data_IF_465716647273
#
_entry.id   IF_465716647273
#
_cell.length_a   1.000
_cell.length_b   1.000
_cell.length_c   1.000
_cell.angle_alpha   90.00
_cell.angle_beta   90.00
_cell.angle_gamma   90.00
#
_symmetry.space_group_name_H-M   'P 1'
#
loop_
_entity.id
_entity.type
_entity.pdbx_description
1 polymer ?
#
# COMPACT_ATOMS: atom_id res chain seq x y z
N UNK A 1 -5.61 -20.09 -7.41
CA UNK A 1 -4.15 -20.23 -6.47
C UNK A 1 -3.76 -18.79 -6.60
N UNK A 2 -3.85 -17.40 -7.57
CA UNK A 2 -3.84 -16.36 -7.89
C UNK A 2 -4.43 -15.00 -7.00
N UNK A 3 -5.92 -15.53 -6.51
CA UNK A 3 -6.32 -14.70 -5.96
C UNK A 3 -6.40 -14.72 -4.15
N UNK A 4 -5.59 -15.70 -3.85
CA UNK A 4 -5.39 -16.05 -2.76
C UNK A 4 -3.73 -15.39 -2.51
N UNK A 5 -3.29 -15.28 -3.14
CA UNK A 5 -1.59 -14.45 -3.41
C UNK A 5 -1.78 -12.96 -3.22
N UNK A 6 -2.52 -12.22 -3.81
CA UNK A 6 -3.09 -10.91 -4.03
C UNK A 6 -3.73 -10.06 -1.85
N UNK A 7 -4.24 -11.05 -1.38
CA UNK A 7 -4.86 -11.15 -0.18
C UNK A 7 -3.32 -10.84 0.61
N UNK A 8 -2.70 -11.99 0.20
CA UNK A 8 -1.32 -12.00 1.52
C UNK A 8 -0.30 -10.87 1.07
N UNK A 9 -0.22 -10.44 -0.24
CA UNK A 9 0.61 -9.17 -0.75
C UNK A 9 0.02 -8.13 0.05
N UNK A 10 -1.15 -7.69 0.01
CA UNK A 10 -1.57 -6.73 0.65
C UNK A 10 -1.58 -6.48 1.78
N UNK A 11 -1.77 -7.81 2.76
CA UNK A 11 -1.32 -7.71 4.12
C UNK A 11 0.30 -7.42 4.45
N UNK A 12 1.22 -8.09 3.48
CA UNK A 12 2.29 -7.78 3.51
C UNK A 12 2.65 -6.39 3.79
N UNK A 13 2.30 -5.92 2.63
CA UNK A 13 2.22 -4.52 2.36
C UNK A 13 1.53 -3.28 3.76
N UNK A 14 0.34 -3.84 4.06
CA UNK A 14 -0.16 -2.97 5.21
C UNK A 14 0.89 -3.02 6.33
N UNK A 15 1.63 -4.44 6.44
CA UNK A 15 2.13 -4.99 7.98
C UNK A 15 3.39 -4.02 7.56
N UNK A 16 4.16 -4.22 6.48
CA UNK A 16 5.30 -3.59 6.43
C UNK A 16 5.07 -2.08 7.07
N UNK A 17 4.14 -0.93 6.11
CA UNK A 17 4.10 0.18 6.61
C UNK A 17 3.23 0.82 8.42
N UNK A 18 2.83 -0.24 9.06
CA UNK A 18 2.64 -0.52 10.64
C UNK A 18 4.54 -0.68 11.02
N UNK A 19 4.62 -1.44 10.47
CA UNK A 19 6.36 -1.25 10.72
C UNK A 19 7.67 -0.31 11.03
N UNK A 20 6.99 0.45 10.07
CA UNK A 20 7.86 1.30 9.37
C UNK A 20 7.72 2.48 10.41
N UNK A 21 6.34 2.39 10.75
CA UNK A 21 5.52 3.72 11.89
C UNK A 21 6.49 3.54 13.52
N UNK A 22 6.65 2.38 13.54
CA UNK A 22 7.31 1.67 15.18
C UNK A 22 9.32 2.17 14.78
N UNK A 23 10.04 1.97 13.45
CA UNK A 23 11.12 2.10 13.47
C UNK A 23 11.25 3.29 13.09
N UNK A 24 11.25 4.22 12.51
CA UNK A 24 10.67 5.47 11.46
C UNK A 24 10.82 6.62 12.27
N UNK A 25 11.44 7.31 12.94
CA UNK A 25 11.07 8.67 13.96
C UNK A 25 11.24 9.80 12.97
N UNK A 26 10.01 10.23 11.78
CA UNK A 26 10.12 11.22 11.34
C UNK A 26 8.71 11.59 11.38
N UNK A 27 8.25 12.24 12.42
CA UNK A 27 6.72 13.04 12.44
C UNK A 27 5.73 13.12 11.57
N UNK A 28 6.32 13.78 10.28
CA UNK A 28 5.65 14.35 9.02
C UNK A 28 5.29 13.04 8.41
N UNK A 29 6.66 12.33 8.02
CA UNK A 29 5.93 10.84 7.57
C UNK A 29 5.44 9.64 7.63
N UNK A 30 5.27 10.23 9.13
CA UNK A 30 4.72 9.27 10.19
C UNK A 30 2.89 9.84 10.10
N UNK A 31 2.87 10.74 9.56
CA UNK A 31 1.32 11.22 9.19
C UNK A 31 1.05 11.25 7.87
N UNK A 32 1.78 10.93 7.28
CA UNK A 32 1.40 10.71 5.60
C UNK A 32 1.39 9.21 5.85
N UNK A 33 2.18 8.16 6.47
CA UNK A 33 1.93 7.02 6.18
C UNK A 33 0.60 6.42 7.35
N UNK A 34 0.42 6.85 8.40
CA UNK A 34 -1.02 6.80 9.43
C UNK A 34 -2.69 7.07 8.46
N UNK A 35 -2.23 9.15 8.23
CA UNK A 35 -3.57 9.37 7.41
C UNK A 35 -3.53 8.87 6.06
N UNK A 36 -3.05 8.66 5.10
CA UNK A 36 -3.34 8.44 3.95
C UNK A 36 -2.84 6.97 3.27
N UNK A 37 -1.50 6.74 3.56
CA UNK A 37 -0.84 5.11 2.99
C UNK A 37 -1.95 3.85 3.98
N UNK A 38 -1.73 4.10 4.87
CA UNK A 38 -2.38 2.83 5.86
C UNK A 38 -4.01 2.94 5.19
N UNK A 39 -4.35 3.89 5.77
CA UNK A 39 -5.94 3.82 5.33
C UNK A 39 -6.40 3.85 3.77
N UNK A 40 -5.22 3.84 2.77
CA UNK A 40 -5.75 3.65 1.38
C UNK A 40 -5.25 2.30 1.41
N UNK A 41 -3.98 1.10 2.03
CA UNK A 41 -3.90 -0.31 1.62
C UNK A 41 -5.34 -0.82 2.77
N UNK A 42 -6.06 -0.45 3.68
CA UNK A 42 -7.08 -1.02 4.21
C UNK A 42 -7.72 -1.33 3.58
N UNK A 43 -8.45 0.55 2.57
CA UNK A 43 -10.04 0.08 1.87
C UNK A 43 -9.50 -0.82 0.86
N UNK A 44 -8.55 -1.21 -0.18
CA UNK A 44 -8.02 -2.00 -0.91
C UNK A 44 -8.26 -3.24 -0.48
N UNK A 45 -7.38 -3.26 0.73
CA UNK A 45 -7.78 -4.87 1.70
C UNK A 45 -8.98 -5.15 1.90
N UNK A 46 -10.02 -4.31 2.35
CA UNK A 46 -11.05 -4.95 2.65
C UNK A 46 -11.84 -4.74 0.90
N UNK A 47 -11.75 -4.45 0.24
CA UNK A 47 -12.03 -4.96 -1.18
C UNK A 47 -11.92 -6.49 -1.93
N UNK A 48 -10.90 -6.61 -1.51
CA UNK A 48 -9.96 -8.03 -1.97
C UNK A 48 -10.86 -8.69 -0.64
N UNK A 49 -10.69 -8.83 0.55
CA UNK A 49 -11.80 -9.43 1.57
C UNK A 49 -12.41 -9.86 1.28
N UNK A 50 -13.79 -9.52 0.52
CA UNK A 50 -14.76 -9.22 0.33
C UNK A 50 -15.40 -9.96 -1.03
N UNK A 51 -13.69 -10.66 -1.84
CA UNK A 51 -13.88 -10.42 -2.76
C UNK A 51 -14.37 -10.12 -4.03
N UNK A 52 -14.31 -8.74 -3.82
CA UNK A 52 -14.45 -7.34 -5.09
C UNK A 52 -13.15 -6.99 -5.72
N UNK A 53 -12.59 -7.75 -6.53
CA UNK A 53 -11.38 -8.15 -6.95
C UNK A 53 -11.44 -6.61 -8.39
N UNK A 54 -12.47 -6.68 -9.17
CA UNK A 54 -12.68 -5.55 -10.42
C UNK A 54 -13.39 -4.41 -9.71
N UNK A 55 -13.11 -3.88 -8.36
CA UNK A 55 -13.47 -2.80 -8.01
C UNK A 55 -12.56 -1.42 -8.25
N UNK A 56 -13.28 -0.52 -8.54
CA UNK A 56 -12.10 0.36 -9.44
C UNK A 56 -11.68 1.18 -8.25
N UNK A 57 -12.37 1.10 -6.85
CA UNK A 57 -11.75 1.55 -5.53
C UNK A 57 -10.49 0.85 -5.18
N UNK A 58 -10.15 -0.59 -5.41
CA UNK A 58 -8.56 -1.04 -5.22
C UNK A 58 -7.83 -0.56 -6.09
N UNK A 59 -7.55 -0.04 -7.42
CA UNK A 59 -6.87 0.49 -8.27
C UNK A 59 -6.78 1.99 -7.72
N UNK A 60 -7.72 2.86 -7.42
CA UNK A 60 -7.90 4.42 -6.95
C UNK A 60 -6.78 4.44 -5.67
N UNK A 61 -7.16 3.29 -4.96
CA UNK A 61 -6.49 3.62 -3.13
C UNK A 61 -5.18 3.20 -3.65
N UNK A 62 -4.61 2.19 -4.26
CA UNK A 62 -3.13 1.52 -4.60
C UNK A 62 -2.44 2.27 -5.38
N UNK A 63 -3.29 3.23 -6.33
CA UNK A 63 -2.31 4.48 -6.89
C UNK A 63 -2.12 5.49 -5.98
N UNK A 64 -3.34 6.33 -5.36
CA UNK A 64 -2.64 7.06 -4.23
C UNK A 64 -1.91 6.60 -3.15
N UNK A 65 -1.56 5.13 -3.21
CA UNK A 65 -0.86 4.92 -1.58
C UNK A 65 0.39 5.23 -2.45
N UNK A 66 0.63 4.56 -3.65
CA UNK A 66 1.94 4.77 -4.25
C UNK A 66 2.12 6.12 -4.65
N UNK A 67 1.56 7.03 -4.92
CA UNK A 67 1.80 8.28 -5.96
C UNK A 67 2.82 9.06 -3.82
N UNK A 68 1.89 8.50 -2.82
CA UNK A 68 2.42 9.25 -1.47
C UNK A 68 3.71 8.49 -0.90
N UNK A 69 3.65 7.50 -1.01
CA UNK A 69 5.09 6.60 -1.25
C UNK A 69 6.46 7.29 -1.91
N UNK A 70 6.04 7.17 -3.19
CA UNK A 70 7.30 7.98 -4.16
C UNK A 70 7.73 9.27 -3.70
N UNK A 71 6.89 10.36 -3.14
CA UNK A 71 6.75 11.20 -2.36
C UNK A 71 8.00 11.18 -0.90
N UNK A 72 7.59 10.36 -0.47
CA UNK A 72 8.41 9.66 0.73
C UNK A 72 9.80 8.71 0.64
N UNK A 73 10.22 8.66 -0.95
CA UNK A 73 11.04 7.87 -1.03
C UNK A 73 12.26 9.16 -1.85
N UNK A 74 11.63 10.06 -2.49
CA UNK A 74 12.13 10.93 -3.07
C UNK A 74 13.41 11.81 -1.92
N UNK A 75 12.61 11.79 -0.88
CA UNK A 75 13.07 12.29 0.75
C UNK A 75 13.22 11.42 1.48
N UNK A 76 13.56 10.29 1.18
CA UNK A 76 14.07 9.32 2.02
C UNK A 76 14.29 8.38 1.52
N UNK A 77 14.97 7.09 1.25
CA UNK A 77 15.19 6.09 0.31
C UNK A 77 14.61 5.35 1.17
N UNK A 78 14.85 5.22 2.57
CA UNK A 78 14.22 4.09 3.52
C UNK A 78 12.26 3.44 3.01
N UNK A 79 12.07 4.51 2.36
CA UNK A 79 10.96 3.95 1.95
C UNK A 79 10.43 3.46 0.47
N UNK A 80 11.66 3.27 -0.27
CA UNK A 80 11.36 2.29 -1.55
C UNK A 80 10.96 1.11 -1.28
N UNK A 81 11.57 0.36 -0.15
CA UNK A 81 10.53 -0.88 -0.33
C UNK A 81 9.83 -0.71 -0.27
N UNK A 82 8.55 -0.13 0.91
CA UNK A 82 7.05 -0.04 0.84
C UNK A 82 6.88 0.71 -1.17
N UNK A 83 7.08 1.65 -1.53
CA UNK A 83 7.11 1.73 -2.64
C UNK A 83 6.60 0.54 -3.66
N UNK A 84 8.18 0.12 -3.42
CA UNK A 84 7.84 -1.03 -4.31
C UNK A 84 6.94 -2.66 -4.26
N UNK A 85 6.74 -2.54 -3.16
CA UNK A 85 5.52 -3.14 -2.51
C UNK A 85 4.18 -3.09 -2.94
N UNK A 86 3.44 -1.75 -3.10
CA UNK A 86 2.72 -1.07 -3.45
C UNK A 86 2.78 -0.88 -5.07
N UNK A 87 3.71 -0.90 -5.49
CA UNK A 87 4.17 -0.79 -7.23
C UNK A 87 3.69 -2.16 -7.75
N UNK A 88 4.15 -3.24 -7.38
CA UNK A 88 3.66 -4.43 -7.63
C UNK A 88 2.32 -5.10 -7.47
N UNK A 89 1.40 -4.78 -6.12
CA UNK A 89 0.11 -4.92 -5.84
C UNK A 89 -0.82 -3.94 -6.72
N UNK A 90 -0.43 -2.64 -7.80
CA UNK A 90 -1.45 -2.19 -8.59
C UNK A 90 -0.51 -2.72 -9.47
N UNK A 91 0.31 -3.34 -10.03
CA UNK A 91 0.37 -3.99 -11.63
C UNK A 91 -0.51 -5.13 -11.28
N UNK A 92 -0.52 -5.73 -10.17
CA UNK A 92 -1.44 -7.22 -9.89
C UNK A 92 -2.48 -6.77 -10.03
N UNK A 93 -3.26 -5.78 -9.50
CA UNK A 93 -4.60 -5.18 -9.75
C UNK A 93 -5.15 -4.70 -10.95
N UNK A 94 -4.02 -3.83 -11.94
CA UNK A 94 -4.41 -3.48 -13.09
C UNK A 94 -4.01 -4.75 -14.45
N UNK A 95 -3.56 -5.68 -13.95
CA UNK A 95 -3.87 -7.04 -15.02
C UNK A 95 -5.14 -7.72 -15.20
N UNK A 96 -6.04 -6.50 -14.74
CA UNK A 96 -7.43 -7.42 -14.83
C UNK A 96 -7.99 -6.35 -14.91
#
# INVERSE_FOLDING_TARGET
MIKNNKIKMIEEAVKFAEDLLLILENKNTNETISNIILPCLHTAKTYVEVKMFESPEIKINLSKAAIETSYLTDRNPKYAPLYSKIRVLLEEFSQI
#
